data_IF_046167528034
#
_entry.id   IF_046167528034
#
_cell.length_a   1.000
_cell.length_b   1.000
_cell.length_c   1.000
_cell.angle_alpha   90.00
_cell.angle_beta   90.00
_cell.angle_gamma   90.00
#
_symmetry.space_group_name_H-M   'P 1'
#
loop_
_entity.id
_entity.type
_entity.pdbx_description
1 polymer ?
#
# COMPACT_ATOMS: atom_id res chain seq x y z
N UNK A 1 -3.11 22.16 13.88
CA UNK A 1 -3.86 20.89 14.24
C UNK A 1 -3.92 20.34 12.78
N UNK A 2 -3.13 18.90 13.18
CA UNK A 2 -2.61 18.27 11.14
C UNK A 2 -4.16 18.51 11.40
N UNK A 3 -5.05 18.38 10.04
CA UNK A 3 -6.12 18.11 9.21
C UNK A 3 -6.53 16.38 9.42
N UNK A 4 -7.84 15.97 10.08
CA UNK A 4 -8.15 14.78 10.29
C UNK A 4 -8.25 14.80 8.79
N UNK A 5 -6.78 13.46 8.44
CA UNK A 5 -6.91 12.98 6.65
C UNK A 5 -8.80 12.67 5.59
N UNK A 6 -8.15 13.19 5.03
CA UNK A 6 -9.64 13.09 3.87
C UNK A 6 -9.48 11.91 3.74
N UNK A 7 -9.49 10.36 3.96
CA UNK A 7 -9.37 9.55 3.48
C UNK A 7 -11.10 8.91 2.97
N UNK A 8 -10.91 8.02 2.11
CA UNK A 8 -12.33 7.59 1.41
C UNK A 8 -12.15 5.93 1.41
N UNK A 9 -12.56 5.55 2.15
CA UNK A 9 -12.42 3.81 2.08
C UNK A 9 -13.74 3.11 2.15
N UNK A 10 -14.30 2.13 1.31
CA UNK A 10 -15.13 1.30 0.74
C UNK A 10 -14.53 -0.01 0.94
N UNK A 11 -15.68 -0.81 1.71
CA UNK A 11 -15.61 -2.00 1.17
C UNK A 11 -16.40 -2.25 -0.13
N UNK A 12 -15.99 -3.57 -0.46
CA UNK A 12 -16.12 -4.39 -1.50
C UNK A 12 -16.83 -5.47 -1.01
N UNK A 13 -18.16 -6.32 -1.14
CA UNK A 13 -18.09 -7.68 -1.08
C UNK A 13 -18.34 -8.35 -2.33
N UNK A 14 -19.12 -7.82 -2.96
CA UNK A 14 -19.39 -9.02 -4.69
C UNK A 14 -18.79 -8.33 -5.60
N UNK A 15 -18.95 -8.72 -6.60
CA UNK A 15 -18.06 -8.52 -8.21
C UNK A 15 -19.83 -7.57 -8.61
N UNK A 16 -20.55 -7.81 -8.48
CA UNK A 16 -21.63 -7.17 -8.98
C UNK A 16 -21.77 -6.19 -8.38
N UNK A 17 -22.03 -5.06 -9.62
CA UNK A 17 -22.04 -3.63 -9.53
C UNK A 17 -23.01 -2.99 -8.65
N UNK A 18 -24.36 -3.63 -8.65
CA UNK A 18 -25.76 -3.12 -8.05
C UNK A 18 -26.01 -3.66 -6.83
N UNK A 19 -25.14 -4.38 -6.20
CA UNK A 19 -24.77 -4.51 -4.46
C UNK A 19 -23.82 -3.18 -3.80
N UNK A 20 -23.46 -1.88 -4.71
CA UNK A 20 -22.52 -1.40 -4.36
C UNK A 20 -21.74 -1.31 -3.35
N UNK A 21 -21.11 -0.61 -2.79
CA UNK A 21 -19.78 -0.36 -1.61
C UNK A 21 -20.26 0.03 -0.67
N UNK A 22 -19.65 -0.54 0.29
CA UNK A 22 -19.98 -0.60 2.07
C UNK A 22 -18.84 0.99 2.86
N UNK A 23 -19.36 1.72 3.41
CA UNK A 23 -18.71 2.86 3.70
C UNK A 23 -17.91 2.70 5.09
N UNK A 24 -16.72 2.85 5.02
CA UNK A 24 -15.95 2.63 6.29
C UNK A 24 -15.76 3.97 6.95
N UNK A 25 -16.76 4.70 7.47
CA UNK A 25 -16.47 5.94 8.77
C UNK A 25 -15.08 6.09 9.23
N UNK A 26 -14.61 7.02 9.50
CA UNK A 26 -13.37 7.09 10.34
C UNK A 26 -13.19 6.51 11.67
N UNK A 27 -14.76 6.04 12.40
CA UNK A 27 -14.75 5.05 13.57
C UNK A 27 -14.71 3.96 13.60
N UNK A 28 -14.68 3.33 12.26
CA UNK A 28 -14.03 2.34 12.44
C UNK A 28 -12.90 1.46 12.44
N UNK A 29 -11.87 0.57 12.79
CA UNK A 29 -11.24 -0.51 13.25
C UNK A 29 -10.13 -0.48 11.24
N UNK A 30 -10.94 -0.86 10.61
CA UNK A 30 -10.29 -0.37 9.16
C UNK A 30 -10.04 0.48 8.70
N UNK A 31 -10.80 1.49 8.86
CA UNK A 31 -10.76 2.87 8.39
C UNK A 31 -9.38 3.45 8.86
N UNK A 32 -9.44 3.49 10.38
CA UNK A 32 -7.89 3.83 11.24
C UNK A 32 -6.72 3.28 10.86
N UNK A 33 -6.85 1.67 10.61
CA UNK A 33 -5.29 1.45 10.52
C UNK A 33 -4.88 1.59 8.88
N UNK A 34 -5.93 1.48 8.35
CA UNK A 34 -5.55 1.50 6.05
C UNK A 34 -5.28 3.21 6.27
N UNK A 35 -6.04 4.04 6.95
CA UNK A 35 -5.68 5.59 6.64
C UNK A 35 -4.13 5.55 7.84
N UNK A 36 -3.65 5.09 8.82
CA UNK A 36 -2.50 4.83 9.10
C UNK A 36 -1.23 4.07 8.16
N UNK A 37 -1.39 3.46 7.63
CA UNK A 37 -0.85 2.52 6.44
C UNK A 37 -1.05 3.69 5.10
N UNK A 38 -1.61 4.32 5.11
CA UNK A 38 -1.37 5.44 3.90
C UNK A 38 -0.56 6.56 4.44
N UNK A 39 -1.03 6.93 5.62
CA UNK A 39 0.05 8.32 6.07
C UNK A 39 1.54 7.63 6.55
N UNK A 40 1.98 6.58 6.74
CA UNK A 40 3.40 5.79 6.38
C UNK A 40 4.05 6.01 5.16
N UNK A 41 3.08 5.63 4.42
CA UNK A 41 3.32 5.82 2.73
C UNK A 41 4.01 7.07 2.35
N UNK A 42 2.35 7.98 2.25
CA UNK A 42 3.07 9.36 2.26
C UNK A 42 3.96 10.30 2.87
N UNK A 43 4.70 9.73 4.22
CA UNK A 43 5.45 9.58 4.33
C UNK A 43 6.71 9.55 3.69
N UNK A 44 7.07 8.28 3.63
CA UNK A 44 7.94 7.65 2.75
C UNK A 44 8.29 7.91 1.55
N UNK A 45 7.14 8.65 0.80
CA UNK A 45 7.04 9.23 -0.82
C UNK A 45 7.48 10.69 -0.51
N UNK A 46 6.90 11.77 0.59
CA UNK A 46 7.53 12.75 0.94
C UNK A 46 8.61 13.10 1.11
N UNK A 47 9.69 11.83 1.69
CA UNK A 47 10.64 12.08 2.11
C UNK A 47 11.63 12.37 1.28
N UNK A 48 13.23 12.88 1.61
CA UNK A 48 13.82 13.20 0.61
C UNK A 48 14.37 12.38 -0.49
N UNK A 49 14.14 10.72 0.11
CA UNK A 49 14.67 9.88 -0.98
C UNK A 49 13.29 9.11 -1.55
N UNK A 50 11.88 9.02 -1.68
CA UNK A 50 10.96 8.84 -2.02
C UNK A 50 10.78 9.87 -2.79
N UNK A 51 10.89 11.54 -2.70
CA UNK A 51 11.04 12.31 -4.14
C UNK A 51 12.14 11.99 -4.79
N UNK A 52 13.27 11.88 -4.39
CA UNK A 52 14.78 11.61 -5.46
C UNK A 52 13.92 10.63 -6.40
N UNK A 53 13.51 9.17 -5.70
CA UNK A 53 13.38 7.70 -6.38
C UNK A 53 12.05 7.85 -7.41
N UNK A 54 11.23 9.11 -7.00
CA UNK A 54 9.88 9.85 -8.11
C UNK A 54 10.50 10.43 -9.23
N UNK A 55 11.55 11.32 -8.81
CA UNK A 55 11.96 11.98 -9.99
C UNK A 55 12.57 11.49 -10.69
N UNK A 56 13.21 10.46 -10.39
CA UNK A 56 14.52 9.65 -11.27
C UNK A 56 13.05 8.17 -12.42
N UNK A 57 12.20 7.90 -11.43
CA UNK A 57 10.84 7.24 -12.25
C UNK A 57 9.85 8.35 -13.27
N UNK A 58 9.68 9.28 -13.02
CA UNK A 58 9.27 10.18 -13.65
C UNK A 58 9.83 10.82 -15.14
N UNK A 59 11.74 10.42 -14.79
CA UNK A 59 12.37 10.91 -16.08
C UNK A 59 12.40 9.12 -17.02
N UNK A 60 12.66 8.39 -16.14
CA UNK A 60 12.22 6.86 -16.67
C UNK A 60 10.75 7.15 -17.78
N UNK A 61 9.96 7.27 -17.25
CA UNK A 61 8.60 6.87 -17.71
C UNK A 61 8.21 8.23 -19.04
N UNK A 62 8.84 8.96 -18.96
CA UNK A 62 8.82 10.55 -19.70
C UNK A 62 9.93 10.20 -21.03
N UNK A 63 11.05 9.14 -21.08
CA UNK A 63 11.84 8.77 -21.92
C UNK A 63 11.20 7.97 -22.45
N UNK A 64 10.36 7.10 -22.04
CA UNK A 64 9.59 5.77 -22.89
C UNK A 64 8.67 6.78 -23.50
N UNK A 65 7.96 8.02 -23.78
CA UNK A 65 6.97 8.52 -24.02
C UNK A 65 7.63 8.98 -25.51
N UNK A 66 8.41 9.15 -25.98
CA UNK A 66 9.44 9.47 -27.18
C UNK A 66 8.99 11.49 -27.60
N UNK A 67 8.16 11.10 -28.56
CA UNK A 67 7.80 12.47 -28.76
C UNK A 67 6.22 13.15 -27.98
N UNK A 68 6.15 12.54 -26.93
CA UNK A 68 5.76 13.07 -26.33
C UNK A 68 5.91 13.39 -24.81
N UNK A 69 7.36 13.77 -24.69
CA UNK A 69 7.95 13.52 -23.52
C UNK A 69 7.84 14.94 -23.10
N UNK A 70 7.13 14.65 -21.86
CA UNK A 70 6.89 16.10 -21.19
C UNK A 70 8.15 16.69 -20.02
N UNK A 71 8.84 16.20 -19.73
CA UNK A 71 10.26 16.70 -18.79
C UNK A 71 11.66 16.21 -19.87
N UNK A 72 11.62 16.04 -21.07
CA UNK A 72 12.59 15.93 -22.36
C UNK A 72 13.87 15.70 -21.43
N UNK A 73 13.79 14.89 -20.38
CA UNK A 73 15.23 14.94 -19.40
C UNK A 73 15.31 15.69 -18.27
N UNK A 74 14.80 16.82 -18.39
CA UNK A 74 15.01 18.15 -17.29
C UNK A 74 14.47 17.44 -16.31
N UNK A 75 15.42 17.10 -15.22
CA UNK A 75 15.52 16.91 -13.99
C UNK A 75 14.75 17.53 -12.59
N UNK A 76 14.46 18.94 -13.05
CA UNK A 76 14.30 19.99 -12.12
C UNK A 76 12.77 20.15 -12.53
N UNK A 77 12.01 20.25 -13.70
CA UNK A 77 10.64 19.92 -13.87
C UNK A 77 10.39 18.98 -14.03
N UNK A 78 10.89 17.59 -13.87
CA UNK A 78 10.72 16.37 -13.12
C UNK A 78 10.46 16.46 -11.76
N UNK A 79 10.96 17.30 -11.10
CA UNK A 79 11.29 17.25 -9.86
C UNK A 79 9.87 18.49 -9.21
N UNK A 80 9.75 19.33 -9.74
CA UNK A 80 8.68 20.33 -10.01
C UNK A 80 7.36 19.49 -9.82
N UNK A 81 7.14 18.77 -10.98
CA UNK A 81 5.55 18.21 -11.16
C UNK A 81 5.74 17.30 -9.57
N UNK A 82 6.85 16.00 -9.50
CA UNK A 82 7.00 15.26 -8.71
C UNK A 82 6.25 16.00 -7.29
N UNK A 83 6.82 17.50 -6.61
CA UNK A 83 6.42 17.83 -5.93
C UNK A 83 4.69 18.18 -5.84
N UNK A 84 4.09 18.39 -6.94
CA UNK A 84 3.11 18.88 -7.33
C UNK A 84 2.11 17.74 -7.67
N UNK A 85 2.44 16.45 -7.82
CA UNK A 85 1.98 15.51 -7.67
C UNK A 85 1.71 15.02 -6.03
N UNK A 86 2.83 14.95 -5.80
CA UNK A 86 2.42 14.26 -3.90
C UNK A 86 1.83 15.61 -3.18
N UNK A 87 1.70 16.91 -3.64
CA UNK A 87 0.97 17.85 -2.86
C UNK A 87 -0.85 17.17 -3.16
N UNK A 88 -0.95 17.08 -4.33
CA UNK A 88 -2.52 16.71 -5.05
C UNK A 88 -2.74 15.08 -3.60
N UNK A 89 -1.82 14.25 -4.00
CA UNK A 89 -2.07 13.26 -3.39
C UNK A 89 -2.44 13.05 -1.77
N UNK A 90 -1.55 14.10 -1.51
CA UNK A 90 -1.73 14.65 0.18
C UNK A 90 -2.66 15.28 0.58
N UNK A 91 -3.20 16.55 0.11
CA UNK A 91 -4.47 17.04 0.09
C UNK A 91 -5.37 16.25 -0.49
N UNK A 92 -6.14 15.30 -1.27
CA UNK A 92 -6.61 14.13 -1.26
C UNK A 92 -6.09 13.23 -2.23
N UNK A 93 -6.25 12.05 -0.95
CA UNK A 93 -6.01 10.84 -1.41
C UNK A 93 -6.80 10.09 -2.93
N UNK A 94 -6.21 8.96 -3.24
CA UNK A 94 -7.51 7.85 -4.25
C UNK A 94 -8.24 7.14 -2.87
N UNK A 95 -9.07 7.07 -3.89
CA UNK A 95 -10.33 5.71 -3.22
C UNK A 95 -9.77 4.60 -3.11
N UNK A 96 -9.90 4.23 -1.70
CA UNK A 96 -9.06 2.89 -1.25
C UNK A 96 -10.77 2.02 -1.52
N UNK A 97 -10.80 0.71 -1.61
CA UNK A 97 -11.21 -0.66 -1.73
C UNK A 97 -11.07 -1.38 -1.35
N UNK A 98 -11.81 -1.82 0.04
CA UNK A 98 -11.35 -2.44 0.65
C UNK A 98 -12.51 -4.23 0.15
N UNK A 99 -11.33 -5.16 -0.76
CA UNK A 99 -12.27 -5.44 -1.83
C UNK A 99 -12.07 -7.12 -1.72
N UNK A 100 -12.89 -7.86 -1.21
CA UNK A 100 -13.08 -9.03 -0.39
C UNK A 100 -13.07 -10.09 -1.94
N UNK A 101 -13.51 -9.67 -3.10
CA UNK A 101 -13.70 -10.32 -4.34
C UNK A 101 -12.15 -10.81 -4.81
N UNK A 102 -11.17 -9.93 -4.35
CA UNK A 102 -9.59 -10.17 -4.32
C UNK A 102 -8.96 -11.77 -3.73
N UNK A 103 -9.28 -12.58 -4.10
CA UNK A 103 -9.35 -14.14 -3.92
C UNK A 103 -7.54 -14.10 -3.79
N UNK A 104 -6.98 -13.86 -4.49
CA UNK A 104 -5.45 -14.17 -3.88
C UNK A 104 -4.70 -13.73 -3.26
N UNK A 105 -4.21 -14.71 -2.22
CA UNK A 105 -3.78 -14.32 -0.57
C UNK A 105 -2.41 -13.62 -0.81
N UNK A 106 -1.97 -13.54 -2.02
CA UNK A 106 -0.37 -13.11 -2.48
C UNK A 106 -0.45 -11.62 -2.55
N UNK A 107 -1.69 -11.53 -3.28
CA UNK A 107 -2.04 -10.07 -3.65
C UNK A 107 -2.15 -8.91 -2.67
N UNK A 108 -1.54 -8.31 -2.59
CA UNK A 108 -1.99 -7.08 -1.18
C UNK A 108 -3.13 -6.07 -1.39
N UNK A 109 -3.11 -5.90 -2.71
CA UNK A 109 -3.78 -4.53 -3.46
C UNK A 109 -2.98 -4.54 -5.06
N UNK A 110 -3.90 -4.18 -5.52
CA UNK A 110 -3.89 -3.53 -7.22
C UNK A 110 -4.50 -1.90 -7.28
N UNK A 111 -3.64 -1.30 -8.57
CA UNK A 111 -4.64 0.09 -8.48
C UNK A 111 -4.81 -0.82 -10.22
N UNK A 112 -6.21 -0.19 -10.21
CA UNK A 112 -7.35 -0.99 -11.62
C UNK A 112 -7.16 0.07 -12.56
N UNK A 113 -6.18 -0.18 -13.37
CA UNK A 113 -5.09 1.19 -14.08
C UNK A 113 -6.21 1.44 -15.61
N UNK A 114 -6.56 2.54 -15.05
CA UNK A 114 -7.45 3.57 -16.14
C UNK A 114 -5.81 4.28 -17.02
N UNK A 115 -6.14 4.19 -18.47
CA UNK A 115 -4.78 5.17 -18.99
C UNK A 115 -5.43 6.45 -18.70
N UNK A 116 -4.14 7.23 -17.82
CA UNK A 116 -4.78 8.94 -18.11
C UNK A 116 -3.56 9.18 -18.91
N UNK A 117 -4.50 10.08 -19.84
CA UNK A 117 -3.56 11.23 -20.98
C UNK A 117 -4.22 12.71 -21.18
N UNK A 118 -4.32 13.05 -19.40
CA UNK A 118 -4.40 14.60 -18.87
C UNK A 118 -2.98 15.36 -18.54
N UNK A 119 -3.49 16.13 -18.89
CA UNK A 119 -2.01 17.32 -17.93
C UNK A 119 -2.04 16.60 -16.53
N UNK A 120 -0.66 16.86 -15.52
CA UNK A 120 -0.16 16.90 -14.48
C UNK A 120 -1.28 17.79 -13.40
N UNK A 121 -1.02 19.08 -14.33
CA UNK A 121 -1.94 19.88 -13.49
C UNK A 121 -3.20 19.72 -12.95
N UNK A 122 -3.80 19.11 -14.21
CA UNK A 122 -5.42 18.40 -14.14
C UNK A 122 -5.82 17.28 -13.68
N UNK A 123 -4.84 16.66 -12.98
CA UNK A 123 -4.88 15.30 -12.05
C UNK A 123 -5.24 15.29 -10.90
N UNK A 124 -6.62 14.97 -11.09
CA UNK A 124 -7.31 14.48 -9.55
C UNK A 124 -7.38 12.93 -9.10
N UNK A 125 -6.54 13.04 -8.09
CA UNK A 125 -6.46 11.79 -7.25
C UNK A 125 -7.56 11.08 -7.07
N UNK A 126 -8.53 11.62 -6.83
CA UNK A 126 -9.85 11.05 -6.39
C UNK A 126 -10.75 10.63 -7.40
N UNK A 127 -10.36 10.81 -8.66
CA UNK A 127 -10.88 9.86 -9.76
C UNK A 127 -9.83 8.52 -10.08
N UNK A 128 -9.06 7.94 -9.17
CA UNK A 128 -8.58 7.11 -8.79
C UNK A 128 -8.50 5.96 -7.68
N UNK A 129 -8.27 5.11 -7.91
CA UNK A 129 -9.04 4.16 -6.90
C UNK A 129 -7.90 2.62 -6.69
N UNK A 130 -7.36 2.60 -5.31
CA UNK A 130 -6.32 1.95 -5.29
C UNK A 130 -7.51 0.39 -4.09
N UNK A 131 -7.67 -0.38 -5.11
CA UNK A 131 -7.49 -1.65 -4.56
C UNK A 131 -6.92 -2.77 -3.55
N UNK A 132 -7.77 -3.19 -2.16
CA UNK A 132 -6.81 -3.37 -0.85
C UNK A 132 -7.21 -4.53 -1.06
N UNK A 133 -6.19 -6.09 -0.83
CA UNK A 133 -7.31 -7.43 -0.22
C UNK A 133 -8.10 -7.18 0.74
N UNK A 134 -9.66 -7.81 0.77
CA UNK A 134 -10.01 -7.75 1.75
C UNK A 134 -9.72 -8.56 2.94
N UNK A 135 -9.26 -10.12 2.90
CA UNK A 135 -8.95 -10.96 3.57
C UNK A 135 -7.87 -10.57 4.36
N UNK A 136 -6.79 -9.74 3.16
CA UNK A 136 -5.96 -9.17 4.28
C UNK A 136 -5.81 -7.96 5.25
N UNK A 137 -6.98 -7.21 4.82
CA UNK A 137 -7.51 -6.30 5.54
C UNK A 137 -7.89 -6.59 6.74
N UNK A 138 -8.88 -7.54 6.72
CA UNK A 138 -9.51 -8.64 7.89
C UNK A 138 -8.37 -9.29 8.60
N UNK A 139 -7.27 -10.05 8.36
CA UNK A 139 -6.30 -10.50 8.74
C UNK A 139 -5.11 -9.08 10.07
N UNK A 140 -5.35 -8.28 9.19
CA UNK A 140 -4.93 -7.10 9.80
C UNK A 140 -5.09 -6.43 11.31
N UNK A 141 -6.87 -6.52 10.70
CA UNK A 141 -7.54 -5.56 11.93
C UNK A 141 -7.58 -6.93 12.98
N UNK A 142 -7.75 -8.36 12.79
CA UNK A 142 -7.90 -9.06 13.65
C UNK A 142 -6.27 -9.37 14.85
N UNK A 143 -5.25 -8.59 14.00
CA UNK A 143 -4.12 -8.87 14.33
C UNK A 143 -3.58 -7.74 15.43
N UNK A 144 -4.62 -6.73 15.61
CA UNK A 144 -4.59 -5.71 16.36
C UNK A 144 -5.01 -5.97 17.77
N UNK A 145 -5.47 -6.94 17.99
CA UNK A 145 -6.08 -7.08 19.27
C UNK A 145 -4.74 -8.24 19.90
N UNK A 146 -3.59 -8.51 19.38
CA UNK A 146 -2.94 -9.55 19.77
C UNK A 146 -1.82 -8.72 20.95
N UNK A 147 -0.84 -9.69 21.66
CA UNK A 147 -0.77 -9.05 22.88
C UNK A 147 1.03 -8.55 22.45
N UNK A 148 1.42 -8.62 21.30
CA UNK A 148 3.11 -8.34 21.33
C UNK A 148 3.27 -7.36 19.89
N UNK A 149 1.68 -7.06 19.34
CA UNK A 149 1.45 -6.06 18.77
C UNK A 149 2.55 -6.15 17.17
N UNK A 150 3.43 -7.21 16.87
CA UNK A 150 4.50 -7.44 15.87
C UNK A 150 3.85 -7.65 14.65
N UNK A 151 2.58 -8.39 15.08
CA UNK A 151 1.46 -8.83 13.24
C UNK A 151 1.10 -7.61 13.02
N UNK A 152 0.40 -7.05 13.70
CA UNK A 152 -0.47 -5.61 13.21
C UNK A 152 0.76 -4.37 12.70
N UNK A 153 2.20 -4.35 13.25
CA UNK A 153 2.81 -3.53 12.62
C UNK A 153 3.56 -3.98 11.49
N UNK A 154 3.96 -5.23 11.15
CA UNK A 154 4.21 -6.13 9.87
C UNK A 154 3.29 -5.80 8.59
N UNK A 155 1.51 -5.62 9.22
CA UNK A 155 0.55 -5.40 7.84
C UNK A 155 0.79 -4.21 7.64
N UNK A 156 1.30 -2.93 8.77
CA UNK A 156 1.32 -1.59 8.83
C UNK A 156 2.00 -1.38 7.46
N UNK A 157 3.36 -2.13 7.87
CA UNK A 157 4.48 -1.63 7.14
C UNK A 157 4.01 -2.62 5.82
N UNK A 158 3.57 -3.77 5.31
CA UNK A 158 2.91 -4.02 3.91
C UNK A 158 1.95 -3.46 3.56
N UNK A 159 0.93 -2.86 3.87
CA UNK A 159 -0.08 -1.76 3.53
C UNK A 159 0.76 -0.59 3.14
N UNK A 160 1.64 -0.16 3.82
CA UNK A 160 2.32 1.45 3.68
C UNK A 160 3.30 0.56 2.32
N UNK A 161 3.87 0.06 2.18
CA UNK A 161 4.57 -0.29 1.07
C UNK A 161 3.99 -0.67 -0.18
N UNK A 162 2.95 -1.19 -0.30
CA UNK A 162 1.98 -1.05 -1.34
C UNK A 162 1.50 0.12 -1.83
N UNK A 163 0.93 0.88 -0.56
CA UNK A 163 0.49 1.82 -1.29
C UNK A 163 1.35 2.85 -1.65
N UNK A 164 3.18 2.71 -1.29
CA UNK A 164 4.21 3.23 -2.17
C UNK A 164 4.39 3.48 -3.30
N UNK A 165 3.95 1.90 -3.60
CA UNK A 165 4.02 1.15 -4.64
C UNK A 165 3.20 1.98 -5.73
N UNK A 166 1.68 1.80 -5.27
CA UNK A 166 0.26 1.75 -6.17
C UNK A 166 -0.05 3.48 -6.10
N UNK A 167 0.35 3.68 -5.07
CA UNK A 167 0.14 5.05 -4.95
C UNK A 167 1.52 6.20 -5.80
N UNK A 168 2.22 5.75 -6.33
CA UNK A 168 3.29 6.44 -7.18
C UNK A 168 2.81 6.74 -8.92
N UNK A 169 3.59 7.29 -9.18
CA UNK A 169 3.26 7.38 -10.84
C UNK A 169 3.84 5.64 -12.08
N UNK A 170 4.49 5.53 -11.34
CA UNK A 170 5.20 4.17 -11.87
C UNK A 170 4.27 2.99 -11.61
N UNK A 171 2.93 3.23 -10.85
CA UNK A 171 2.48 2.27 -10.61
C UNK A 171 1.32 2.19 -12.00
N UNK A 172 1.27 2.88 -12.80
CA UNK A 172 0.85 3.03 -13.90
C UNK A 172 1.25 2.18 -15.55
N UNK A 173 2.82 1.58 -14.93
CA UNK A 173 3.18 0.86 -15.83
C UNK A 173 4.27 -0.63 -15.65
N UNK A 174 3.74 -1.47 -15.52
CA UNK A 174 4.38 -2.59 -14.89
C UNK A 174 4.50 -3.05 -13.72
N UNK A 175 4.79 -4.38 -13.45
CA UNK A 175 4.64 -4.82 -11.78
C UNK A 175 6.26 -5.32 -11.21
N UNK A 176 6.73 -4.15 -10.75
CA UNK A 176 7.92 -4.93 -9.47
C UNK A 176 8.15 -4.50 -8.43
N UNK A 177 6.47 -5.22 -7.68
CA UNK A 177 6.89 -5.21 -6.26
C UNK A 177 6.59 -6.52 -5.68
N UNK A 178 6.05 -7.57 -6.43
CA UNK A 178 5.03 -8.53 -5.91
C UNK A 178 6.44 -9.50 -4.89
N UNK A 179 7.28 -10.03 -5.67
CA UNK A 179 8.77 -10.57 -5.59
C UNK A 179 9.45 -10.40 -3.97
N UNK A 180 9.18 -8.67 -3.85
CA UNK A 180 10.20 -8.22 -2.89
C UNK A 180 9.42 -8.14 -1.36
N UNK A 181 7.92 -8.14 -1.33
CA UNK A 181 6.53 -8.22 -0.80
C UNK A 181 6.43 -9.76 0.41
N UNK A 182 6.47 -10.65 -0.71
CA UNK A 182 6.36 -11.93 -0.74
C UNK A 182 7.43 -12.30 -0.06
N UNK A 183 9.13 -12.26 -0.14
CA UNK A 183 10.33 -12.49 0.42
C UNK A 183 10.00 -12.04 1.99
N UNK A 184 9.85 -11.00 2.11
CA UNK A 184 9.19 -10.70 3.81
C UNK A 184 8.21 -11.56 4.17
N UNK A 185 7.21 -11.78 3.61
CA UNK A 185 6.50 -12.75 4.81
C UNK A 185 7.34 -14.48 4.35
N UNK A 186 7.34 -14.57 3.76
CA UNK A 186 8.27 -15.97 3.73
C UNK A 186 9.09 -16.52 4.26
N UNK A 187 10.41 -15.95 4.76
CA UNK A 187 11.30 -15.26 5.67
C UNK A 187 10.77 -15.17 6.66
N UNK A 188 9.86 -15.02 7.40
CA UNK A 188 9.05 -14.66 8.59
C UNK A 188 8.18 -15.75 8.83
N UNK A 189 7.63 -16.63 8.09
CA UNK A 189 6.61 -17.92 8.23
C UNK A 189 7.87 -19.10 8.62
N UNK A 190 8.99 -18.50 8.36
CA UNK A 190 9.86 -19.74 8.29
C UNK A 190 10.62 -19.56 9.66
N UNK A 191 10.68 -18.55 10.15
CA UNK A 191 11.56 -18.37 11.65
C UNK A 191 10.59 -18.33 12.76
N UNK A 192 8.98 -18.30 12.64
CA UNK A 192 8.47 -18.43 13.34
C UNK A 192 7.79 -20.06 13.59
N UNK A 193 8.03 -20.66 12.34
CA UNK A 193 7.96 -22.22 12.55
C UNK A 193 9.12 -23.09 13.24
N UNK A 194 10.55 -22.27 12.94
CA UNK A 194 11.65 -22.65 13.49
C UNK A 194 11.96 -22.65 15.13
N UNK A 195 11.14 -21.58 15.64
CA UNK A 195 11.42 -21.26 16.85
C UNK A 195 10.23 -22.28 17.90
N UNK A 196 9.55 -22.83 16.96
CA UNK A 196 8.28 -23.38 17.94
C UNK A 196 8.44 -24.88 18.19
N UNK A 197 9.60 -25.50 17.48
CA UNK A 197 10.43 -26.97 18.10
C UNK A 197 11.18 -27.00 18.78
N UNK A 198 12.02 -26.05 19.87
CA UNK A 198 12.72 -25.95 20.51
C UNK A 198 12.83 -25.77 21.57
N UNK A 199 11.67 -25.76 22.29
CA UNK A 199 10.65 -25.56 23.36
C UNK A 199 9.86 -26.67 24.24
N UNK A 200 10.06 -27.85 23.81
CA UNK A 200 9.20 -29.03 24.38
C UNK A 200 9.91 -30.09 24.22
N UNK A 201 11.79 -30.27 24.55
CA UNK A 201 12.08 -31.17 25.03
C UNK A 201 13.01 -30.92 26.43
N UNK A 202 12.48 -30.49 27.47
CA UNK A 202 13.52 -30.12 28.83
C UNK A 202 12.18 -30.13 30.06
N UNK A 203 11.62 -30.72 30.22
CA UNK A 203 10.77 -31.44 31.31
C UNK A 203 10.21 -33.13 31.57
N UNK A 204 10.52 -33.65 31.90
CA UNK A 204 10.48 -34.91 32.69
C UNK A 204 11.47 -36.08 31.85
N UNK A 205 12.22 -36.93 32.73
CA UNK A 205 12.15 -37.37 34.11
C UNK A 205 13.58 -37.71 34.58
N UNK A 206 13.72 -37.12 36.04
CA UNK A 206 14.66 -38.03 36.80
C UNK A 206 13.57 -38.65 38.03
N UNK A 207 13.59 -40.06 38.07
CA UNK A 207 13.64 -41.11 38.80
C UNK A 207 13.68 -42.17 38.77
N UNK A 208 14.79 -42.82 39.42
CA UNK A 208 14.76 -44.66 39.48
C UNK A 208 16.31 -45.00 39.20
N UNK A 209 17.16 -45.68 39.78
CA UNK A 209 18.43 -45.89 40.60
C UNK A 209 19.22 -46.10 40.98
#
# INVERSE_FOLDING_TARGET
MASIANFVVFTRRSSDPSLGWEDNPPNTPVYTYVASAINIALSILESPHGRHYLTQLALIIDHEMDENSHFQGNKDIAKHWVDVFLAKVRAQFPVVIVDFTMNNPNELGCHPRGGWMGHLKDFDPRSHMICINGQRTADMVASACGQDGQNFRNFQFLFATMFTHEGSPAGSLRPISLEVQLSIIERRRRTCTRQGYHTKLITKTGHGG
#
